data_IF_733444438018
#
_entry.id   IF_733444438018
#
_cell.length_a   1.000
_cell.length_b   1.000
_cell.length_c   1.000
_cell.angle_alpha   90.00
_cell.angle_beta   90.00
_cell.angle_gamma   90.00
#
_symmetry.space_group_name_H-M   'P 1'
#
loop_
_entity.id
_entity.type
_entity.pdbx_description
1 polymer ?
#
# COMPACT_ATOMS: atom_id res chain seq x y z
N UNK A 1 6.97 -22.79 49.79
CA UNK A 1 7.61 -21.83 48.95
C UNK A 1 8.06 -22.63 47.85
N UNK A 2 7.46 -21.73 46.33
CA UNK A 2 7.91 -21.09 45.25
C UNK A 2 6.88 -20.26 44.35
N UNK A 3 7.41 -19.14 44.07
CA UNK A 3 6.50 -18.40 43.29
C UNK A 3 6.71 -18.44 42.16
N UNK A 4 5.18 -18.81 41.06
CA UNK A 4 5.40 -18.76 39.64
C UNK A 4 4.09 -17.69 39.18
N UNK A 5 5.51 -16.70 38.58
CA UNK A 5 4.99 -15.43 37.72
C UNK A 5 3.76 -15.59 36.60
N UNK A 6 2.85 -15.10 36.29
CA UNK A 6 1.79 -15.37 35.11
C UNK A 6 2.94 -14.51 34.28
N UNK A 7 3.14 -15.29 33.00
CA UNK A 7 3.59 -14.38 31.70
C UNK A 7 2.27 -13.73 30.91
N UNK A 8 2.12 -12.37 30.97
CA UNK A 8 1.00 -11.37 30.28
C UNK A 8 1.69 -12.08 28.16
N UNK A 9 0.75 -12.89 27.42
CA UNK A 9 0.75 -12.32 26.54
C UNK A 9 -0.15 -11.21 25.91
N UNK A 10 0.39 -10.38 25.35
CA UNK A 10 -0.37 -9.09 24.76
C UNK A 10 -0.44 -9.69 23.48
N UNK A 11 -1.89 -9.09 22.52
CA UNK A 11 -1.23 -9.46 21.39
C UNK A 11 -1.70 -7.89 20.65
N UNK A 12 -0.68 -8.26 20.21
CA UNK A 12 -0.02 -6.64 19.29
C UNK A 12 -0.97 -6.88 17.74
N UNK A 13 -2.08 -5.95 18.01
CA UNK A 13 -2.57 -5.80 16.91
C UNK A 13 -2.32 -4.36 16.40
N UNK A 14 -1.81 -4.78 15.00
CA UNK A 14 -1.43 -3.38 14.25
C UNK A 14 -2.70 -2.78 13.80
N UNK A 15 -2.89 -1.48 13.24
CA UNK A 15 -4.01 -1.34 12.51
C UNK A 15 -3.22 -0.90 11.00
N UNK A 16 -4.32 -1.85 10.44
CA UNK A 16 -4.20 -1.49 9.13
C UNK A 16 -5.22 -0.18 8.98
N UNK A 17 -4.86 1.15 8.60
CA UNK A 17 -5.53 2.11 7.95
C UNK A 17 -5.77 2.86 6.63
N UNK A 18 -6.47 3.32 6.05
CA UNK A 18 -6.92 3.57 4.68
C UNK A 18 -6.34 5.12 4.61
N UNK A 19 -6.43 5.44 3.33
CA UNK A 19 -6.12 6.86 2.62
C UNK A 19 -7.40 7.93 3.15
N UNK A 20 -7.10 8.90 3.09
CA UNK A 20 -7.85 10.04 3.83
C UNK A 20 -9.29 10.48 2.79
N UNK A 21 -10.71 10.25 3.35
CA UNK A 21 -11.60 10.68 2.77
C UNK A 21 -11.82 11.48 3.28
N UNK A 22 -12.55 12.11 2.48
CA UNK A 22 -13.21 14.01 2.77
C UNK A 22 -14.60 14.17 2.25
N UNK A 23 -15.54 15.25 3.18
CA UNK A 23 -16.34 15.14 2.94
C UNK A 23 -17.59 15.94 1.87
N UNK A 24 -18.01 15.59 0.63
CA UNK A 24 -19.58 16.21 0.95
C UNK A 24 -19.34 17.49 0.40
N UNK A 25 -20.21 18.14 -0.98
CA UNK A 25 -21.23 18.57 -1.42
C UNK A 25 -22.38 18.36 -1.35
N UNK A 26 -23.52 19.48 -1.01
CA UNK A 26 -24.99 19.22 -1.41
C UNK A 26 -25.44 19.19 -3.13
N UNK A 27 -26.04 18.40 -3.37
CA UNK A 27 -27.17 19.10 -4.46
C UNK A 27 -28.73 17.99 -4.44
N UNK A 28 -29.54 19.43 -4.30
CA UNK A 28 -30.55 19.57 -4.42
C UNK A 28 -31.78 18.03 -5.02
N UNK A 29 -32.81 17.75 -4.43
CA UNK A 29 -33.67 17.05 -5.06
C UNK A 29 -34.56 17.18 -6.19
N UNK A 30 -35.04 16.15 -6.79
CA UNK A 30 -36.54 15.91 -7.52
C UNK A 30 -36.73 14.90 -7.27
N UNK A 31 -38.28 14.61 -7.78
CA UNK A 31 -38.98 13.67 -7.10
C UNK A 31 -39.33 12.60 -8.35
N UNK A 32 -39.72 11.40 -8.10
CA UNK A 32 -40.71 10.18 -8.80
C UNK A 32 -39.99 9.44 -8.78
N UNK A 33 -40.34 7.49 -8.10
CA UNK A 33 -41.47 6.57 -7.60
C UNK A 33 -41.43 5.54 -7.04
N UNK A 34 -42.48 5.46 -6.06
CA UNK A 34 -42.06 4.14 -5.75
C UNK A 34 -42.49 3.33 -6.18
N UNK A 35 -41.81 1.76 -6.33
CA UNK A 35 -42.39 0.54 -5.66
C UNK A 35 -41.50 0.13 -4.41
N UNK A 36 -41.72 -0.83 -3.07
CA UNK A 36 -43.03 -1.51 -2.87
C UNK A 36 -42.64 -2.31 -1.37
N UNK A 37 -43.93 -2.56 -0.83
CA UNK A 37 -42.94 -3.25 0.37
C UNK A 37 -43.10 -5.09 -0.23
N UNK A 38 -41.88 -5.45 0.60
CA UNK A 38 -41.45 -6.84 -0.09
C UNK A 38 -39.68 -7.26 0.33
N UNK A 39 -38.80 -6.46 0.66
CA UNK A 39 -37.80 -6.85 1.15
C UNK A 39 -36.78 -5.54 2.31
N UNK A 40 -36.75 -6.74 3.38
CA UNK A 40 -36.16 -6.12 4.11
C UNK A 40 -34.76 -6.41 4.85
N UNK A 41 -33.73 -5.98 4.62
CA UNK A 41 -32.56 -6.25 4.36
C UNK A 41 -31.73 -6.49 6.12
N UNK A 42 -31.64 -7.28 6.49
CA UNK A 42 -30.87 -7.70 8.31
C UNK A 42 -29.95 -7.18 8.18
N UNK A 43 -29.86 -6.31 9.20
CA UNK A 43 -28.19 -5.04 9.75
C UNK A 43 -27.60 -6.65 10.43
N UNK A 44 -26.14 -6.74 10.09
CA UNK A 44 -25.46 -7.88 10.41
C UNK A 44 -24.48 -7.32 11.56
N UNK A 45 -24.46 -6.34 12.26
CA UNK A 45 -23.85 -5.57 13.36
C UNK A 45 -24.24 -3.94 13.41
N UNK A 46 -23.75 -3.72 14.60
CA UNK A 46 -24.42 -2.18 15.28
C UNK A 46 -23.38 -1.86 15.51
N UNK A 47 -23.14 -0.27 15.87
CA UNK A 47 -21.89 0.31 16.12
C UNK A 47 -22.39 1.50 17.61
N UNK A 48 -21.99 1.46 18.56
CA UNK A 48 -22.51 2.98 19.29
C UNK A 48 -20.52 3.15 19.47
N UNK A 49 -20.54 4.72 19.47
CA UNK A 49 -18.89 5.22 19.89
C UNK A 49 -19.57 6.23 21.63
N UNK A 50 -18.51 6.48 22.32
CA UNK A 50 -18.25 6.88 23.56
C UNK A 50 -17.82 8.24 23.84
N UNK A 51 -18.14 9.14 23.44
CA UNK A 51 -17.74 10.58 22.58
C UNK A 51 -16.70 11.61 24.02
N UNK A 52 -16.65 10.63 25.25
CA UNK A 52 -15.72 11.27 26.17
C UNK A 52 -14.71 10.65 26.48
N UNK A 53 -13.77 9.41 25.80
CA UNK A 53 -12.50 9.04 25.79
C UNK A 53 -11.71 9.19 24.58
N UNK A 54 -10.54 9.85 24.82
CA UNK A 54 -9.73 9.72 23.39
C UNK A 54 -8.30 8.11 23.49
N UNK A 55 -8.98 6.98 24.85
CA UNK A 55 -8.78 5.33 24.19
C UNK A 55 -9.71 4.72 23.13
N UNK A 56 -9.18 4.11 22.68
CA UNK A 56 -10.66 3.40 21.75
C UNK A 56 -11.02 2.08 22.42
N UNK A 57 -10.71 1.59 23.86
CA UNK A 57 -11.15 0.45 24.53
C UNK A 57 -12.13 0.16 24.94
N UNK A 58 -13.02 1.84 24.96
CA UNK A 58 -14.26 1.70 25.36
C UNK A 58 -15.34 1.34 24.43
N UNK A 59 -15.10 1.10 23.26
CA UNK A 59 -16.00 1.14 21.76
C UNK A 59 -17.03 -0.33 22.12
N UNK A 60 -17.89 -0.78 22.24
CA UNK A 60 -18.37 -2.06 22.21
C UNK A 60 -18.76 -2.24 21.39
N UNK A 61 -18.26 -3.40 20.48
CA UNK A 61 -19.18 -3.99 19.17
C UNK A 61 -20.53 -4.92 19.66
N UNK A 62 -21.55 -4.84 19.26
CA UNK A 62 -22.36 -6.06 19.65
C UNK A 62 -22.27 -6.54 18.15
N UNK A 63 -22.68 -7.80 18.17
CA UNK A 63 -22.75 -9.23 17.33
C UNK A 63 -24.07 -9.71 17.43
N UNK A 64 -24.87 -10.26 16.52
CA UNK A 64 -26.21 -10.47 16.60
C UNK A 64 -26.23 -12.21 17.23
N UNK A 65 -26.79 -12.77 18.05
CA UNK A 65 -26.87 -13.96 18.62
C UNK A 65 -28.37 -14.37 17.52
N UNK A 66 -28.19 -15.55 17.17
CA UNK A 66 -28.71 -16.44 16.05
C UNK A 66 -29.88 -17.12 16.85
N UNK A 67 -31.33 -16.83 16.85
CA UNK A 67 -32.55 -17.29 17.51
C UNK A 67 -32.77 -18.16 16.35
N UNK A 68 -34.04 -19.21 17.10
CA UNK A 68 -34.43 -20.14 15.82
C UNK A 68 -35.80 -19.40 15.07
N UNK A 69 -35.94 -17.70 14.97
CA UNK A 69 -37.07 -16.84 14.30
C UNK A 69 -36.01 -15.84 13.31
N UNK A 70 -34.65 -16.18 13.46
CA UNK A 70 -33.80 -15.60 12.82
C UNK A 70 -32.46 -14.54 13.35
N UNK A 71 -32.26 -13.79 12.82
CA UNK A 71 -30.83 -13.12 13.55
C UNK A 71 -31.69 -11.52 14.51
N UNK A 72 -31.50 -12.05 15.97
CA UNK A 72 -32.36 -10.48 16.50
C UNK A 72 -31.61 -9.74 17.43
N UNK A 73 -31.15 -8.73 16.62
CA UNK A 73 -30.63 -7.27 17.82
C UNK A 73 -31.19 -6.99 19.24
N UNK A 74 -30.82 -7.66 20.12
CA UNK A 74 -31.89 -7.11 21.46
C UNK A 74 -31.56 -6.50 22.07
N UNK A 75 -32.87 -5.31 21.96
CA UNK A 75 -33.03 -4.00 22.58
C UNK A 75 -32.48 -4.21 23.96
N UNK A 76 -31.90 -3.04 24.14
CA UNK A 76 -31.04 -2.74 25.21
C UNK A 76 -31.94 -1.59 25.62
N UNK A 77 -32.37 -1.82 27.26
CA UNK A 77 -32.68 -0.84 27.51
C UNK A 77 -31.83 0.38 27.94
N UNK A 78 -32.71 1.70 28.08
CA UNK A 78 -31.50 2.91 27.80
C UNK A 78 -31.31 2.91 29.54
N UNK A 79 -30.74 2.89 30.36
CA UNK A 79 -30.48 2.88 31.78
C UNK A 79 -28.94 2.50 32.46
N UNK A 80 -28.37 2.52 32.14
CA UNK A 80 -27.16 2.09 32.68
C UNK A 80 -25.39 2.90 31.68
N UNK A 81 -26.12 3.49 30.63
CA UNK A 81 -24.59 4.21 29.48
C UNK A 81 -25.19 5.86 29.98
N UNK A 82 -23.79 6.94 29.89
CA UNK A 82 -23.65 8.04 30.32
C UNK A 82 -24.23 9.31 29.22
N UNK A 83 -24.56 10.27 29.78
CA UNK A 83 -25.15 11.05 29.41
C UNK A 83 -24.84 11.91 27.93
N UNK A 84 -23.21 11.73 27.68
CA UNK A 84 -22.71 12.21 26.55
C UNK A 84 -22.94 11.39 24.89
N UNK A 85 -23.59 10.23 25.03
CA UNK A 85 -23.55 9.40 23.82
C UNK A 85 -24.72 9.31 22.86
N UNK A 86 -24.51 9.99 21.12
CA UNK A 86 -25.25 9.51 20.33
C UNK A 86 -25.62 8.51 20.05
N UNK A 87 -26.56 7.87 19.93
CA UNK A 87 -27.17 6.34 19.13
C UNK A 87 -26.84 6.10 18.28
N UNK A 88 -26.81 4.41 17.97
CA UNK A 88 -26.48 3.87 16.73
C UNK A 88 -26.36 4.71 15.61
N UNK A 89 -24.86 4.74 15.34
CA UNK A 89 -24.41 5.35 14.13
C UNK A 89 -24.04 5.03 12.76
N UNK A 90 -23.95 3.52 12.56
CA UNK A 90 -23.96 2.71 11.11
C UNK A 90 -24.68 1.39 11.63
N UNK A 91 -25.13 1.04 10.20
CA UNK A 91 -25.05 -0.43 10.20
C UNK A 91 -24.60 -0.94 9.09
N UNK A 92 -24.34 -2.22 9.00
CA UNK A 92 -23.67 -3.41 7.90
C UNK A 92 -24.47 -4.15 7.54
N UNK A 93 -25.21 -3.97 6.17
CA UNK A 93 -25.48 -4.98 5.16
C UNK A 93 -24.44 -5.36 4.36
N UNK A 94 -24.37 -7.01 3.75
CA UNK A 94 -23.85 -7.34 2.05
C UNK A 94 -22.51 -5.98 1.56
N UNK A 95 -21.77 -6.15 2.64
CA UNK A 95 -20.39 -5.29 1.71
C UNK A 95 -20.59 -3.51 2.01
N UNK A 96 -21.76 -3.25 2.24
CA UNK A 96 -22.03 -1.76 2.24
C UNK A 96 -22.33 -0.95 3.58
N UNK A 97 -21.43 -0.15 4.04
CA UNK A 97 -22.51 0.49 5.16
C UNK A 97 -23.61 1.91 5.10
N UNK A 98 -24.39 1.49 5.34
CA UNK A 98 -25.26 2.76 5.59
C UNK A 98 -25.00 3.31 7.14
N UNK A 99 -25.14 4.85 6.71
CA UNK A 99 -25.24 5.83 8.06
C UNK A 99 -26.50 6.31 8.15
N UNK A 100 -27.28 5.95 9.36
CA UNK A 100 -28.46 6.17 9.96
C UNK A 100 -28.26 7.61 9.96
N UNK A 101 -29.04 8.52 9.46
CA UNK A 101 -29.54 10.41 9.18
C UNK A 101 -29.92 10.37 11.16
N UNK A 102 -29.68 11.14 11.59
CA UNK A 102 -29.75 12.14 13.05
C UNK A 102 -30.81 11.51 13.39
N UNK A 103 -31.74 10.70 14.19
CA UNK A 103 -33.35 10.37 14.80
C UNK A 103 -33.53 12.18 14.78
N UNK A 104 -34.89 12.36 14.05
CA UNK A 104 -35.24 13.86 14.48
C UNK A 104 -35.78 14.18 15.91
N UNK A 105 -35.30 15.09 16.38
CA UNK A 105 -35.96 14.89 17.74
C UNK A 105 -36.98 14.98 18.21
N UNK A 106 -38.01 14.21 18.32
CA UNK A 106 -38.87 14.05 18.72
C UNK A 106 -39.39 14.29 20.47
N UNK A 107 -39.58 15.35 20.81
CA UNK A 107 -40.00 15.62 22.40
C UNK A 107 -40.78 14.48 22.58
N UNK A 108 -40.94 13.57 23.05
CA UNK A 108 -42.05 12.69 23.58
C UNK A 108 -42.29 12.78 25.09
N UNK A 109 -43.12 12.54 25.99
CA UNK A 109 -43.37 13.43 27.25
C UNK A 109 -42.58 12.20 28.14
N UNK A 110 -42.52 12.69 29.38
CA UNK A 110 -41.99 11.97 30.63
C UNK A 110 -43.20 11.17 31.00
N UNK A 111 -43.21 9.93 31.25
CA UNK A 111 -43.67 8.83 32.15
C UNK A 111 -43.35 8.95 33.73
N UNK A 112 -44.59 9.04 35.06
CA UNK A 112 -43.60 8.95 36.04
C UNK A 112 -42.95 7.74 36.28
N UNK A 113 -41.94 7.65 37.75
CA UNK A 113 -41.39 6.64 38.46
C UNK A 113 -42.31 6.00 39.26
N UNK A 114 -41.70 4.80 39.03
CA UNK A 114 -42.06 3.95 40.41
C UNK A 114 -41.27 2.14 40.46
N UNK A 115 -40.97 2.51 41.99
CA UNK A 115 -40.47 1.28 42.55
C UNK A 115 -39.35 0.77 42.38
N UNK A 116 -38.39 0.33 43.59
CA UNK A 116 -36.96 -0.66 43.31
C UNK A 116 -37.23 -1.93 43.54
N UNK A 117 -36.46 -2.73 44.43
CA UNK A 117 -35.55 -4.21 45.02
C UNK A 117 -35.73 -5.03 43.69
N UNK A 118 -34.85 -5.83 44.69
CA UNK A 118 -33.73 -6.14 45.14
C UNK A 118 -32.76 -6.88 44.41
N UNK A 119 -31.31 -7.15 45.02
CA UNK A 119 -30.26 -7.72 43.88
C UNK A 119 -29.92 -9.43 44.64
N UNK A 120 -29.94 -10.38 43.71
CA UNK A 120 -29.50 -11.80 44.11
C UNK A 120 -28.29 -12.21 43.54
N UNK A 121 -27.33 -12.26 44.53
CA UNK A 121 -26.03 -13.45 44.70
C UNK A 121 -25.23 -13.64 43.46
N UNK A 122 -23.86 -14.18 43.33
CA UNK A 122 -22.98 -14.59 42.21
C UNK A 122 -22.99 -16.03 42.49
N UNK A 123 -22.61 -16.28 41.09
CA UNK A 123 -22.62 -17.92 40.79
C UNK A 123 -21.79 -18.74 41.56
N UNK A 124 -21.42 -19.89 41.83
CA UNK A 124 -20.66 -20.70 42.95
C UNK A 124 -19.66 -21.40 41.14
N UNK A 125 -18.60 -21.88 42.27
CA UNK A 125 -17.38 -22.80 41.01
C UNK A 125 -17.23 -24.11 41.05
N UNK A 126 -16.96 -24.72 40.06
CA UNK A 126 -16.79 -26.26 39.92
C UNK A 126 -15.55 -26.81 40.27
N UNK A 127 -15.61 -28.22 40.50
CA UNK A 127 -14.44 -28.71 41.30
C UNK A 127 -13.30 -28.88 40.34
N UNK A 128 -12.18 -28.96 40.85
CA UNK A 128 -10.82 -29.24 40.14
C UNK A 128 -10.47 -31.01 40.60
N UNK A 129 -9.69 -31.13 38.95
CA UNK A 129 -9.34 -32.41 38.47
C UNK A 129 -7.73 -32.71 38.70
N UNK A 130 -7.51 -33.86 39.35
CA UNK A 130 -5.74 -34.45 39.39
C UNK A 130 -5.06 -33.91 38.56
N UNK A 131 -3.23 -33.55 38.83
CA UNK A 131 -1.88 -33.64 37.72
C UNK A 131 -1.84 -34.64 37.24
N UNK A 132 -1.08 -34.78 36.38
CA UNK A 132 -0.21 -35.91 35.57
C UNK A 132 1.44 -36.08 36.41
N UNK A 133 1.58 -37.40 36.53
CA UNK A 133 2.80 -37.84 36.70
C UNK A 133 4.17 -37.23 35.65
N UNK A 134 4.98 -37.56 36.25
CA UNK A 134 6.90 -37.08 35.53
C UNK A 134 7.09 -38.15 34.77
N UNK A 135 7.96 -37.79 34.24
CA UNK A 135 8.71 -38.84 32.92
C UNK A 135 9.82 -39.74 33.63
N UNK A 136 9.81 -40.55 32.87
CA UNK A 136 10.91 -42.27 33.42
C UNK A 136 12.25 -41.44 32.10
N UNK A 137 13.49 -41.90 33.01
CA UNK A 137 14.45 -41.91 32.64
C UNK A 137 15.57 -42.71 31.80
N UNK A 138 16.43 -42.06 30.71
CA UNK A 138 17.73 -42.73 30.15
C UNK A 138 18.63 -43.38 30.67
N UNK A 139 19.36 -44.68 29.92
CA UNK A 139 20.69 -44.85 29.78
C UNK A 139 21.28 -45.34 28.80
N UNK A 140 22.90 -45.29 28.94
CA UNK A 140 24.21 -44.18 28.74
C UNK A 140 24.82 -44.40 28.23
N UNK A 141 25.49 -43.52 27.57
CA UNK A 141 27.16 -43.58 26.93
C UNK A 141 27.75 -44.35 26.41
N UNK A 142 28.77 -44.38 25.49
CA UNK A 142 29.72 -44.65 25.20
C UNK A 142 31.10 -43.52 24.31
N UNK A 143 32.19 -44.16 25.36
CA UNK A 143 33.50 -43.01 25.30
C UNK A 143 34.05 -42.86 23.70
N UNK A 144 34.90 -41.80 23.13
CA UNK A 144 36.16 -42.38 22.47
C UNK A 144 37.30 -41.84 23.45
N UNK A 145 38.77 -41.58 22.97
CA UNK A 145 39.24 -41.50 21.57
C UNK A 145 40.85 -42.58 21.62
N UNK A 146 42.03 -41.68 21.37
CA UNK A 146 42.26 -41.01 19.95
C UNK A 146 43.62 -41.38 18.69
N UNK A 147 43.68 -40.37 17.80
CA UNK A 147 45.33 -40.36 17.21
C UNK A 147 45.43 -39.06 15.96
N UNK A 148 46.15 -38.18 16.46
CA UNK A 148 46.23 -37.21 15.34
C UNK A 148 47.32 -37.80 14.19
N UNK A 149 47.18 -36.91 13.06
CA UNK A 149 48.20 -36.04 12.07
C UNK A 149 47.85 -35.48 11.21
N UNK A 150 48.60 -34.59 10.44
CA UNK A 150 48.80 -33.40 9.76
C UNK A 150 50.26 -33.14 9.73
N UNK A 151 50.62 -32.44 8.61
CA UNK A 151 50.44 -31.86 7.19
C UNK A 151 51.41 -32.80 6.05
N UNK A 152 50.87 -32.20 5.21
CA UNK A 152 51.76 -31.54 3.57
C UNK A 152 51.55 -30.86 2.48
N UNK A 153 51.71 -30.13 1.86
CA UNK A 153 51.58 -29.23 0.16
C UNK A 153 52.50 -30.01 -0.47
N UNK A 154 52.11 -29.76 -1.79
CA UNK A 154 52.92 -29.94 -2.96
C UNK A 154 52.21 -29.70 -4.15
N UNK A 155 52.89 -28.85 -5.13
CA UNK A 155 52.48 -28.20 -6.52
C UNK A 155 52.43 -29.02 -7.54
N UNK A 156 51.83 -28.58 -8.74
CA UNK A 156 51.49 -29.50 -10.40
C UNK A 156 52.70 -29.33 -10.99
N UNK A 157 53.13 -30.42 -11.93
CA UNK A 157 53.91 -30.59 -13.08
C UNK A 157 53.77 -29.49 -14.14
N UNK A 158 54.75 -28.68 -15.04
CA UNK A 158 54.66 -28.51 -16.00
C UNK A 158 55.28 -29.09 -17.47
N UNK A 159 55.00 -28.63 -18.76
CA UNK A 159 55.94 -28.18 -20.26
C UNK A 159 55.57 -29.18 -21.35
N UNK A 160 55.07 -28.47 -22.13
CA UNK A 160 56.18 -28.41 -23.45
C UNK A 160 55.40 -27.70 -24.72
N UNK A 161 56.28 -27.02 -25.03
CA UNK A 161 55.92 -26.28 -26.19
C UNK A 161 57.58 -25.99 -27.11
N UNK A 162 57.90 -25.84 -28.48
CA UNK A 162 56.64 -24.78 -29.64
C UNK A 162 56.87 -25.53 -30.29
N UNK A 163 57.11 -25.19 -31.93
CA UNK A 163 57.19 -23.28 -32.87
C UNK A 163 56.34 -23.54 -34.14
N UNK A 164 55.67 -22.38 -34.36
CA UNK A 164 55.92 -21.35 -35.41
C UNK A 164 55.42 -22.38 -37.01
N UNK A 165 55.39 -21.68 -37.59
CA UNK A 165 55.13 -20.34 -38.40
C UNK A 165 53.75 -20.26 -39.80
N UNK A 166 54.12 -18.58 -40.02
CA UNK A 166 53.07 -18.31 -41.86
C UNK A 166 51.24 -18.26 -42.36
N UNK A 167 51.09 -17.09 -41.42
CA UNK A 167 50.16 -16.45 -42.94
C UNK A 167 49.66 -16.46 -44.19
N UNK A 168 48.20 -15.88 -44.37
CA UNK A 168 47.62 -15.53 -45.60
C UNK A 168 46.65 -14.63 -45.04
N UNK A 169 46.11 -13.44 -45.95
CA UNK A 169 45.51 -12.39 -45.95
C UNK A 169 44.38 -11.78 -46.51
N UNK A 170 43.63 -11.15 -46.14
CA UNK A 170 42.69 -9.99 -46.68
C UNK A 170 41.17 -10.35 -47.20
N UNK A 171 39.89 -9.47 -47.41
CA UNK A 171 40.53 -8.11 -47.53
C UNK A 171 39.57 -6.98 -46.47
N UNK A 172 38.96 -5.91 -46.68
CA UNK A 172 38.70 -5.21 -45.80
C UNK A 172 37.92 -3.58 -47.30
N UNK A 173 37.02 -3.23 -46.42
CA UNK A 173 36.27 -1.79 -47.03
C UNK A 173 34.90 -1.90 -45.85
N UNK A 174 34.57 -0.46 -45.53
CA UNK A 174 34.75 0.56 -45.57
C UNK A 174 34.16 1.89 -44.51
N UNK A 175 34.61 2.96 -44.22
CA UNK A 175 34.24 4.20 -43.87
C UNK A 175 34.28 4.91 -44.84
N UNK A 176 34.12 6.55 -44.63
CA UNK A 176 33.42 7.64 -43.63
C UNK A 176 32.10 8.15 -43.89
N UNK A 177 31.69 9.28 -43.59
CA UNK A 177 32.68 10.50 -42.31
C UNK A 177 32.05 10.59 -41.44
N UNK A 178 33.02 10.97 -40.34
CA UNK A 178 32.57 12.37 -38.88
C UNK A 178 32.77 13.56 -39.83
N UNK A 179 31.41 14.38 -39.20
CA UNK A 179 31.58 15.64 -39.27
C UNK A 179 31.86 16.34 -37.52
N UNK A 180 32.95 16.98 -37.41
CA UNK A 180 33.29 17.78 -36.34
C UNK A 180 31.87 19.16 -36.34
N UNK A 181 30.90 19.16 -36.25
CA UNK A 181 30.01 20.71 -35.51
C UNK A 181 30.12 21.15 -33.92
N UNK A 182 30.69 22.37 -33.93
CA UNK A 182 30.76 22.34 -32.31
C UNK A 182 28.97 22.92 -31.69
N UNK A 183 29.22 23.07 -30.20
CA UNK A 183 28.66 24.39 -29.43
C UNK A 183 27.49 24.34 -30.03
N UNK A 184 26.53 23.78 -29.10
CA UNK A 184 25.24 23.71 -28.89
C UNK A 184 24.30 22.74 -28.18
N UNK A 185 24.47 22.35 -26.65
CA UNK A 185 23.69 21.79 -26.23
C UNK A 185 22.76 22.93 -25.50
N UNK A 186 21.87 23.03 -26.09
CA UNK A 186 20.97 24.02 -26.20
C UNK A 186 19.58 23.81 -24.84
N UNK A 187 19.99 24.96 -23.74
CA UNK A 187 19.34 24.54 -22.64
C UNK A 187 17.78 24.47 -22.88
N UNK A 188 17.57 23.05 -22.64
CA UNK A 188 16.12 22.40 -23.13
C UNK A 188 15.15 22.54 -21.84
N UNK A 189 14.69 23.02 -21.61
CA UNK A 189 13.11 23.69 -20.35
C UNK A 189 13.02 21.81 -20.86
N UNK A 190 13.02 21.45 -19.27
CA UNK A 190 12.03 20.07 -18.51
C UNK A 190 12.21 19.03 -18.29
N UNK A 191 13.70 19.02 -17.95
CA UNK A 191 14.18 18.02 -17.17
C UNK A 191 13.75 17.83 -15.48
N UNK A 192 12.67 17.70 -15.42
CA UNK A 192 12.18 17.07 -13.78
C UNK A 192 12.96 15.96 -13.31
N UNK A 193 13.39 15.80 -12.28
CA UNK A 193 14.51 14.64 -11.64
C UNK A 193 13.34 13.26 -11.80
N UNK A 194 14.62 12.61 -11.71
CA UNK A 194 13.84 11.11 -11.42
C UNK A 194 13.27 10.58 -10.48
N UNK A 195 13.84 10.97 -9.28
CA UNK A 195 12.93 11.02 -8.09
C UNK A 195 11.38 11.43 -7.49
N UNK A 196 11.02 11.00 -7.14
CA UNK A 196 9.44 11.64 -6.93
C UNK A 196 9.01 11.24 -5.36
N UNK A 197 7.98 11.73 -5.25
CA UNK A 197 7.37 11.65 -3.59
C UNK A 197 5.87 11.14 -3.57
N UNK A 198 5.08 10.35 -3.53
CA UNK A 198 4.13 10.37 -3.19
C UNK A 198 3.63 10.65 -1.54
N UNK A 199 2.91 12.19 -1.59
CA UNK A 199 2.33 13.32 -0.78
C UNK A 199 0.62 13.08 -0.82
N UNK A 200 0.34 13.33 0.52
CA UNK A 200 -1.18 13.68 0.79
C UNK A 200 -0.90 15.19 1.63
N UNK A 201 -2.78 15.29 2.00
CA UNK A 201 -2.87 16.67 2.55
C UNK A 201 -1.83 17.42 3.74
N UNK A 202 -0.79 15.94 4.87
CA UNK A 202 -0.60 16.23 5.32
C UNK A 202 0.82 16.66 5.71
N UNK A 203 1.59 15.82 4.90
CA UNK A 203 3.03 16.26 3.58
C UNK A 203 3.42 17.43 2.78
N UNK A 204 2.25 17.57 2.30
CA UNK A 204 2.93 18.89 1.12
C UNK A 204 2.80 20.16 1.80
N UNK A 205 2.81 20.60 2.74
CA UNK A 205 3.11 22.13 3.42
C UNK A 205 4.37 22.36 3.71
N UNK A 206 5.39 21.63 3.84
CA UNK A 206 6.41 21.98 4.07
C UNK A 206 7.27 21.37 2.83
N UNK A 207 7.15 20.65 2.02
CA UNK A 207 7.71 19.89 0.70
C UNK A 207 7.38 20.88 -0.34
N UNK A 208 6.65 22.10 -0.47
CA UNK A 208 6.69 22.69 -1.90
C UNK A 208 7.35 23.46 -2.83
N UNK A 209 8.55 23.41 -2.43
CA UNK A 209 10.01 24.23 -2.80
C UNK A 209 11.20 23.02 -2.78
N UNK A 210 11.02 21.78 -2.53
CA UNK A 210 12.23 20.97 -2.15
C UNK A 210 13.32 20.80 -3.13
N UNK A 211 14.50 20.29 -3.15
CA UNK A 211 15.58 20.53 -3.76
C UNK A 211 15.53 18.74 -4.12
N UNK A 212 16.26 19.06 -5.32
CA UNK A 212 16.17 17.60 -6.15
C UNK A 212 14.28 16.94 -6.05
N UNK A 213 13.40 17.21 -5.67
CA UNK A 213 12.60 16.59 -6.00
C UNK A 213 12.28 16.99 -7.48
N UNK A 214 11.93 16.05 -8.13
CA UNK A 214 11.75 15.85 -9.72
C UNK A 214 10.49 15.77 -10.06
N UNK A 215 9.58 15.45 -9.37
CA UNK A 215 8.47 14.94 -9.28
C UNK A 215 7.50 14.94 -8.22
N UNK A 216 6.29 14.71 -8.00
CA UNK A 216 5.51 14.37 -7.03
C UNK A 216 4.00 13.65 -7.45
N UNK A 217 3.37 12.99 -6.55
CA UNK A 217 1.81 12.47 -6.74
C UNK A 217 1.13 12.64 -5.85
N UNK A 218 -0.54 12.15 -5.58
CA UNK A 218 -1.10 12.32 -4.28
C UNK A 218 -2.18 11.47 -4.79
N UNK A 219 -2.00 10.54 -5.28
CA UNK A 219 -3.26 9.78 -5.23
C UNK A 219 -4.05 9.94 -6.19
N UNK A 220 -4.26 11.80 -6.17
CA UNK A 220 -5.80 12.32 -7.30
C UNK A 220 -5.11 13.24 -8.66
N UNK A 221 -5.75 13.59 -9.15
CA UNK A 221 -6.21 14.12 -10.44
C UNK A 221 -5.64 15.79 -10.46
N UNK A 222 -5.51 16.33 -9.37
CA UNK A 222 -5.41 17.71 -8.88
C UNK A 222 -4.41 18.25 -7.93
N UNK A 223 -3.36 19.00 -8.52
CA UNK A 223 -2.01 19.32 -8.05
C UNK A 223 -2.62 20.27 -6.73
N UNK A 224 -1.33 19.64 -5.62
CA UNK A 224 -1.35 20.96 -4.00
C UNK A 224 -1.20 22.40 -4.72
N UNK A 225 -1.83 22.97 -4.28
CA UNK A 225 -1.82 24.72 -4.30
C UNK A 225 -0.13 24.82 -3.74
N UNK A 226 0.61 25.55 -4.94
CA UNK A 226 2.16 26.64 -4.20
C UNK A 226 3.10 25.19 -4.40
N UNK A 227 2.50 23.81 -5.21
CA UNK A 227 3.78 23.33 -5.46
C UNK A 227 4.62 23.06 -6.75
N UNK A 228 5.69 23.42 -6.46
CA UNK A 228 6.96 23.83 -7.81
C UNK A 228 7.56 23.05 -8.53
N UNK A 229 6.97 21.58 -7.76
CA UNK A 229 7.58 20.46 -8.50
C UNK A 229 6.46 19.97 -9.37
N UNK A 230 7.23 19.04 -10.69
CA UNK A 230 6.07 18.61 -11.33
C UNK A 230 5.18 18.02 -10.95
N UNK A 231 3.98 17.62 -11.23
CA UNK A 231 2.75 16.79 -10.95
C UNK A 231 2.40 16.38 -11.67
N UNK A 232 2.21 14.51 -11.53
CA UNK A 232 1.41 13.43 -12.14
C UNK A 232 0.44 13.47 -11.51
N UNK A 233 -0.50 13.32 -12.40
CA UNK A 233 -1.96 12.84 -11.91
C UNK A 233 -2.36 11.51 -11.38
N UNK A 234 -3.33 10.99 -10.72
CA UNK A 234 -3.73 9.82 -10.52
C UNK A 234 -5.13 9.43 -10.84
N UNK A 235 -5.51 8.71 -11.87
CA UNK A 235 -7.12 8.05 -11.91
C UNK A 235 -7.01 6.55 -11.05
N UNK A 236 -7.03 7.12 -9.88
CA UNK A 236 -6.58 6.25 -8.45
C UNK A 236 -7.63 4.74 -8.91
N UNK A 237 -9.24 4.95 -9.40
CA UNK A 237 -9.95 3.65 -9.49
C UNK A 237 -10.96 4.27 -10.27
N UNK A 238 -12.50 3.54 -10.20
CA UNK A 238 -13.83 3.35 -10.94
C UNK A 238 -14.15 4.60 -10.27
N UNK A 239 -14.31 5.28 -9.19
CA UNK A 239 -15.15 6.50 -9.18
C UNK A 239 -14.67 7.66 -9.93
N UNK A 240 -13.05 7.55 -9.80
CA UNK A 240 -12.35 8.96 -10.77
C UNK A 240 -12.40 8.38 -12.12
N UNK A 241 -11.76 7.38 -12.55
CA UNK A 241 -12.48 6.99 -14.22
C UNK A 241 -13.96 7.46 -14.88
N UNK A 242 -14.90 7.48 -13.84
CA UNK A 242 -16.20 7.88 -14.35
C UNK A 242 -16.05 9.20 -14.37
N UNK A 243 -16.01 9.70 -13.04
CA UNK A 243 -16.08 11.23 -13.10
C UNK A 243 -14.75 12.05 -13.85
N UNK A 244 -14.10 11.25 -14.33
CA UNK A 244 -12.71 12.35 -14.81
C UNK A 244 -13.51 12.95 -16.18
N UNK A 245 -12.84 14.55 -16.13
CA UNK A 245 -13.61 15.25 -17.06
C UNK A 245 -12.38 15.60 -17.68
N UNK A 246 -11.05 15.06 -17.99
CA UNK A 246 -9.75 15.78 -18.61
C UNK A 246 -8.72 16.01 -17.73
N UNK A 247 -7.38 16.44 -17.85
CA UNK A 247 -6.35 17.00 -17.05
C UNK A 247 -6.45 18.34 -16.74
N UNK A 248 -6.21 17.90 -15.66
CA UNK A 248 -5.71 20.01 -15.45
C UNK A 248 -4.94 20.20 -15.69
N UNK A 249 -5.15 21.35 -16.26
CA UNK A 249 -3.98 22.92 -17.30
C UNK A 249 -2.56 22.43 -16.18
N UNK A 250 -1.78 22.11 -17.08
CA UNK A 250 -0.51 21.77 -16.79
C UNK A 250 0.27 20.46 -16.59
N UNK A 251 -1.18 19.69 -16.23
CA UNK A 251 -0.58 18.07 -16.75
C UNK A 251 -0.30 17.35 -18.02
N UNK A 252 0.81 16.63 -17.29
CA UNK A 252 1.93 16.04 -18.29
C UNK A 252 1.96 14.76 -18.47
N UNK A 253 1.42 14.26 -17.46
CA UNK A 253 1.66 12.81 -17.33
C UNK A 253 0.11 12.40 -15.99
N UNK A 254 -0.46 11.28 -16.28
CA UNK A 254 -1.58 10.73 -15.67
C UNK A 254 -1.17 9.03 -15.53
N UNK A 255 -0.75 8.45 -14.32
CA UNK A 255 -1.36 7.56 -13.91
C UNK A 255 -2.66 6.27 -14.16
N UNK A 256 -2.86 5.42 -14.57
CA UNK A 256 -3.97 4.82 -13.87
C UNK A 256 -4.11 3.78 -12.48
N UNK A 257 -5.26 3.00 -12.49
CA UNK A 257 -5.74 2.65 -10.79
C UNK A 257 -4.46 2.37 -10.65
N UNK A 258 -4.84 2.55 -9.15
CA UNK A 258 -3.79 2.15 -7.96
C UNK A 258 -4.24 0.58 -7.21
N UNK A 259 -3.16 -0.54 -7.89
CA UNK A 259 -3.72 -1.53 -7.26
C UNK A 259 -4.86 -1.86 -7.31
N UNK A 260 -5.46 -2.39 -8.64
CA UNK A 260 -6.64 -3.04 -8.94
C UNK A 260 -6.55 -4.36 -8.37
N UNK A 261 -5.84 -5.23 -8.38
CA UNK A 261 -5.98 -5.88 -7.82
C UNK A 261 -5.84 -6.75 -6.11
N UNK A 262 -5.70 -5.30 -5.95
CA UNK A 262 -5.50 -5.39 -4.33
C UNK A 262 -7.33 -4.27 -3.90
N UNK A 263 -7.52 -4.97 -2.16
CA UNK A 263 -8.70 -4.59 -2.10
C UNK A 263 -8.62 -3.33 -1.56
N UNK A 264 -9.67 -2.23 -0.95
CA UNK A 264 -10.16 -1.38 -0.90
C UNK A 264 -9.65 -1.06 0.65
N UNK A 265 -9.74 -2.09 1.15
CA UNK A 265 -9.81 -2.28 2.76
C UNK A 265 -7.97 -1.98 3.49
N UNK A 266 -7.36 -2.90 2.51
CA UNK A 266 -5.64 -2.32 2.38
C UNK A 266 -4.93 -1.09 1.00
N UNK A 267 -5.89 -0.43 0.89
CA UNK A 267 -5.60 0.96 -0.02
C UNK A 267 -5.12 0.86 -1.84
N UNK A 268 -6.46 -0.54 -2.08
CA UNK A 268 -6.19 -0.96 -3.79
C UNK A 268 -7.62 -0.51 -4.02
N UNK A 269 -7.91 -0.13 -5.62
CA UNK A 269 -8.97 0.24 -5.77
C UNK A 269 -9.98 -1.05 -6.53
N UNK A 270 -9.29 -2.06 -6.18
CA UNK A 270 -10.38 -2.92 -6.07
C UNK A 270 -11.55 -3.43 -7.02
N UNK A 271 -10.44 -3.23 -8.30
CA UNK A 271 -10.80 -3.21 -9.78
C UNK A 271 -10.83 -4.74 -10.45
N UNK A 272 -11.15 -5.71 -9.97
CA UNK A 272 -10.37 -7.51 -10.24
C UNK A 272 -11.02 -7.62 -11.18
N UNK A 273 -12.16 -7.12 -11.87
CA UNK A 273 -12.45 -7.51 -13.55
C UNK A 273 -11.61 -7.02 -14.05
N UNK A 274 -10.42 -7.76 -14.82
CA UNK A 274 -9.34 -6.78 -15.68
C UNK A 274 -10.05 -6.60 -17.31
N UNK A 275 -10.95 -6.84 -17.47
CA UNK A 275 -12.10 -6.54 -18.86
C UNK A 275 -12.93 -4.85 -18.61
N UNK A 276 -13.30 -5.12 -17.18
CA UNK A 276 -14.08 -4.00 -16.64
C UNK A 276 -13.12 -3.03 -16.62
N UNK A 277 -11.72 -2.98 -16.03
CA UNK A 277 -10.95 -2.15 -15.90
C UNK A 277 -10.45 -1.55 -16.85
N UNK A 278 -10.17 -2.76 -18.19
CA UNK A 278 -9.84 -2.47 -19.87
C UNK A 278 -10.78 -1.16 -19.78
N UNK A 279 -12.29 -1.15 -20.17
CA UNK A 279 -13.09 -0.70 -20.20
C UNK A 279 -12.98 1.01 -19.77
N UNK A 280 -13.45 0.71 -18.58
CA UNK A 280 -13.02 1.87 -17.87
C UNK A 280 -11.65 2.71 -17.97
N UNK A 281 -10.61 1.75 -18.35
CA UNK A 281 -9.31 3.17 -18.70
C UNK A 281 -9.29 3.52 -20.07
N UNK A 282 -10.16 3.04 -21.25
CA UNK A 282 -10.37 3.54 -22.57
C UNK A 282 -11.37 4.42 -22.19
N UNK A 283 -12.58 4.30 -21.66
CA UNK A 283 -13.68 5.21 -21.15
C UNK A 283 -12.86 6.67 -20.77
N UNK A 284 -11.93 6.68 -19.39
CA UNK A 284 -11.32 7.97 -18.82
C UNK A 284 -10.24 8.15 -20.24
N UNK A 285 -9.20 7.39 -20.87
CA UNK A 285 -8.30 8.43 -21.50
C UNK A 285 -8.65 8.48 -22.69
N UNK A 286 -10.11 8.38 -23.63
CA UNK A 286 -10.87 8.43 -24.30
C UNK A 286 -11.15 10.33 -24.42
N UNK A 287 -10.85 10.80 -23.09
CA UNK A 287 -11.07 12.43 -22.71
C UNK A 287 -9.86 13.24 -22.47
N UNK A 288 -8.42 12.14 -22.41
CA UNK A 288 -7.34 13.07 -22.07
C UNK A 288 -7.18 13.70 -24.02
N UNK A 289 -6.49 14.88 -24.24
CA UNK A 289 -6.27 15.95 -25.08
C UNK A 289 -4.82 16.29 -24.53
N UNK A 290 -4.36 16.57 -25.86
CA UNK A 290 -2.82 16.97 -26.21
C UNK A 290 -2.00 15.95 -25.79
N UNK A 291 -0.47 16.52 -25.81
CA UNK A 291 0.32 15.27 -25.73
C UNK A 291 0.74 14.46 -24.39
N UNK A 292 -0.66 14.64 -23.33
CA UNK A 292 -0.13 14.02 -21.92
C UNK A 292 0.00 12.60 -21.89
N UNK A 293 0.99 12.20 -21.13
CA UNK A 293 1.68 10.60 -21.45
C UNK A 293 0.37 10.31 -20.04
N UNK A 294 0.21 8.73 -20.43
CA UNK A 294 -0.43 7.98 -19.44
C UNK A 294 0.30 6.58 -19.04
N UNK A 295 -0.16 6.64 -17.90
CA UNK A 295 0.23 4.89 -17.39
C UNK A 295 -0.79 3.76 -17.32
N UNK A 296 0.01 2.81 -17.43
CA UNK A 296 -1.19 1.67 -17.52
C UNK A 296 -1.63 1.93 -15.85
N UNK A 297 -2.47 0.74 -15.24
CA UNK A 297 -2.58 0.50 -13.52
C UNK A 297 -1.59 -0.36 -13.05
N UNK A 298 -1.43 0.46 -11.37
CA UNK A 298 -0.01 0.13 -11.33
C UNK A 298 -0.84 -1.00 -10.41
N UNK A 299 0.21 -2.22 -10.58
CA UNK A 299 -0.64 -3.27 -9.78
C UNK A 299 0.51 -3.66 -8.66
N UNK A 300 -0.18 -4.27 -7.06
CA UNK A 300 0.77 -4.73 -6.52
C UNK A 300 1.92 -5.85 -6.69
N UNK A 301 2.77 -5.98 -6.00
CA UNK A 301 4.07 -7.26 -6.33
C UNK A 301 3.29 -8.69 -6.22
N UNK A 302 3.26 -8.79 -7.24
CA UNK A 302 2.63 -10.37 -7.92
C UNK A 302 1.39 -9.90 -8.87
N UNK A 303 0.67 -8.90 -9.13
CA UNK A 303 0.05 -8.61 -9.78
C UNK A 303 0.20 -8.81 -11.24
N UNK A 304 1.19 -8.86 -11.16
CA UNK A 304 2.04 -8.90 -13.05
C UNK A 304 1.63 -9.80 -13.75
N UNK A 305 1.44 -11.25 -13.00
CA UNK A 305 0.81 -12.39 -13.78
C UNK A 305 -0.45 -12.69 -13.39
N UNK A 306 -0.69 -12.08 -12.40
CA UNK A 306 -2.39 -12.51 -11.87
C UNK A 306 -3.56 -11.46 -12.39
N UNK A 307 -3.14 -10.09 -12.72
CA UNK A 307 -3.96 -8.76 -13.03
C UNK A 307 -3.54 -8.12 -14.51
N UNK A 308 -2.03 -7.85 -14.65
CA UNK A 308 -1.44 -7.26 -15.43
C UNK A 308 -1.57 -7.57 -16.70
N UNK A 309 -1.58 -8.88 -16.93
CA UNK A 309 -0.81 -9.63 -18.31
C UNK A 309 -2.44 -9.64 -18.60
N UNK A 310 -3.31 -10.17 -17.76
CA UNK A 310 -4.55 -10.41 -18.39
C UNK A 310 -5.69 -8.76 -18.12
N UNK A 311 -5.21 -8.03 -17.83
CA UNK A 311 -5.09 -6.86 -18.54
C UNK A 311 -5.18 -6.24 -19.75
N UNK A 312 -4.08 -6.22 -20.28
CA UNK A 312 -3.35 -5.87 -21.35
C UNK A 312 -4.00 -7.14 -22.26
N UNK A 313 -3.99 -8.14 -21.73
CA UNK A 313 -5.00 -9.07 -23.33
C UNK A 313 -6.31 -9.00 -22.92
N UNK A 314 -7.18 -8.33 -22.51
CA UNK A 314 -8.49 -7.51 -22.06
C UNK A 314 -8.49 -6.11 -22.63
N UNK A 315 -7.43 -5.15 -23.17
CA UNK A 315 -7.68 -4.62 -23.79
C UNK A 315 -7.34 -4.47 -25.48
N UNK A 316 -6.86 -5.85 -25.71
CA UNK A 316 -6.65 -6.32 -27.01
C UNK A 316 -6.35 -5.08 -28.10
N UNK A 317 -5.13 -4.08 -27.86
CA UNK A 317 -4.48 -3.02 -28.55
C UNK A 317 -5.22 -1.67 -28.36
N UNK A 318 -6.57 -1.99 -27.55
CA UNK A 318 -7.44 -0.27 -27.45
C UNK A 318 -6.71 0.64 -26.21
N UNK A 319 -6.46 -0.16 -25.11
CA UNK A 319 -6.10 0.80 -24.45
C UNK A 319 -4.54 1.28 -24.53
N UNK A 320 -4.58 2.87 -24.61
CA UNK A 320 -4.00 3.85 -24.54
C UNK A 320 -2.94 4.32 -22.90
N UNK A 321 -1.45 3.57 -23.33
CA UNK A 321 -0.27 3.85 -22.30
C UNK A 321 0.75 4.00 -22.84
N UNK A 322 1.67 4.99 -22.15
CA UNK A 322 2.96 5.27 -22.56
C UNK A 322 4.64 4.53 -21.67
N UNK A 323 3.99 4.60 -20.33
CA UNK A 323 4.26 3.94 -19.19
C UNK A 323 3.64 3.13 -18.49
N UNK A 324 4.74 2.28 -17.94
CA UNK A 324 4.20 1.45 -16.69
C UNK A 324 4.41 1.40 -15.16
N UNK A 325 3.82 2.28 -14.92
CA UNK A 325 4.05 2.41 -13.09
C UNK A 325 4.09 0.90 -12.42
N UNK A 326 4.68 0.47 -11.25
CA UNK A 326 4.63 -0.50 -10.73
C UNK A 326 4.89 -0.70 -8.93
N UNK A 327 4.34 -1.28 -8.19
CA UNK A 327 4.27 -1.31 -6.58
C UNK A 327 5.75 -2.02 -6.29
N UNK A 328 6.15 -2.00 -5.39
CA UNK A 328 7.27 -3.23 -4.88
C UNK A 328 7.60 -2.81 -3.43
N UNK A 329 6.52 -3.89 -2.45
CA UNK A 329 7.13 -4.25 -1.03
C UNK A 329 7.62 -5.40 -1.17
N UNK A 330 8.77 -5.37 -1.00
CA UNK A 330 9.58 -6.76 -0.61
C UNK A 330 10.94 -6.40 0.40
N UNK A 331 11.34 -7.56 0.89
CA UNK A 331 13.16 -6.98 2.12
C UNK A 331 14.34 -7.20 1.23
N UNK A 332 14.45 -8.10 0.07
CA UNK A 332 15.60 -8.16 -1.02
C UNK A 332 15.21 -7.55 -1.90
N UNK A 333 16.25 -6.63 -2.22
CA UNK A 333 16.83 -5.70 -3.28
C UNK A 333 16.98 -6.38 -4.70
N UNK A 334 17.02 -7.32 -4.71
CA UNK A 334 17.93 -8.20 -5.95
C UNK A 334 16.12 -8.58 -6.51
N UNK A 335 15.21 -9.14 -5.49
CA UNK A 335 13.80 -9.12 -5.93
C UNK A 335 13.13 -8.15 -6.58
N UNK A 336 13.60 -7.24 -6.25
CA UNK A 336 13.22 -5.35 -7.33
C UNK A 336 13.56 -5.74 -8.89
N UNK A 337 14.65 -6.13 -8.63
CA UNK A 337 15.42 -6.12 -9.88
C UNK A 337 15.09 -6.97 -10.82
N UNK A 338 14.90 -8.32 -10.42
CA UNK A 338 14.39 -9.54 -10.95
C UNK A 338 12.81 -9.04 -11.35
N UNK A 339 12.13 -8.58 -10.20
CA UNK A 339 10.49 -7.86 -10.52
C UNK A 339 10.58 -6.96 -12.05
N UNK A 340 11.50 -6.04 -11.94
CA UNK A 340 11.84 -4.98 -12.57
C UNK A 340 11.97 -5.89 -14.44
N UNK A 341 13.04 -6.50 -14.40
CA UNK A 341 13.40 -7.22 -15.21
C UNK A 341 12.82 -8.18 -16.20
N UNK A 342 11.71 -8.65 -15.27
CA UNK A 342 10.40 -9.69 -15.57
C UNK A 342 8.94 -9.15 -16.00
N UNK A 343 8.62 -7.94 -15.38
CA UNK A 343 7.14 -7.15 -15.94
C UNK A 343 7.05 -7.00 -17.58
N UNK A 344 6.10 -7.40 -18.06
CA UNK A 344 5.26 -7.44 -19.19
C UNK A 344 5.53 -6.49 -19.64
N UNK A 345 6.40 -4.92 -19.65
CA UNK A 345 5.55 -3.70 -20.28
C UNK A 345 5.51 -3.61 -21.74
N UNK A 346 5.50 -4.51 -22.55
CA UNK A 346 5.50 -4.10 -23.73
C UNK A 346 6.35 -3.57 -24.23
N UNK A 347 7.42 -3.48 -23.76
CA UNK A 347 8.50 -2.60 -24.13
C UNK A 347 8.45 -0.71 -23.92
N UNK A 348 7.96 -0.91 -22.81
CA UNK A 348 7.45 0.40 -22.05
C UNK A 348 8.18 0.86 -20.76
N UNK A 349 8.47 1.95 -20.79
CA UNK A 349 9.39 2.16 -19.16
C UNK A 349 8.72 1.88 -18.43
N UNK A 350 9.09 1.81 -17.27
CA UNK A 350 8.56 1.63 -16.01
C UNK A 350 9.18 2.66 -15.36
N UNK A 351 7.78 2.98 -14.01
CA UNK A 351 7.92 3.99 -13.17
C UNK A 351 7.55 3.05 -12.15
N UNK A 352 8.60 3.12 -11.44
CA UNK A 352 8.60 2.60 -9.59
C UNK A 352 8.10 3.07 -8.50
N UNK A 353 6.59 4.06 -8.62
CA UNK A 353 5.70 4.45 -8.27
C UNK A 353 5.44 4.35 -6.78
N UNK A 354 5.74 3.00 -6.33
CA UNK A 354 5.96 2.78 -4.60
C UNK A 354 6.81 1.59 -4.51
N UNK A 355 7.97 2.07 -3.64
CA UNK A 355 8.51 1.15 -2.73
C UNK A 355 9.35 1.40 -1.78
N UNK A 356 9.21 0.75 -0.72
CA UNK A 356 10.62 0.77 0.52
C UNK A 356 10.85 -1.22 0.96
N UNK A 357 11.49 -1.38 1.74
CA UNK A 357 11.51 -2.40 2.43
C UNK A 357 10.85 -2.51 3.33
N UNK A 358 9.66 -3.84 2.97
CA UNK A 358 8.43 -3.83 3.57
C UNK A 358 8.20 -4.77 3.01
N UNK A 359 7.54 -6.35 3.91
CA UNK A 359 6.59 -7.28 2.90
C UNK A 359 5.29 -7.54 3.25
N UNK A 360 4.53 -7.35 2.92
CA UNK A 360 2.95 -7.20 3.38
C UNK A 360 2.86 -9.07 3.70
N UNK A 361 3.61 -9.60 2.77
CA UNK A 361 2.87 -11.45 3.26
C UNK A 361 3.40 -11.71 4.35
N UNK A 362 4.87 -11.46 4.80
CA UNK A 362 5.60 -11.77 5.92
C UNK A 362 5.29 -10.84 6.79
N UNK A 363 5.05 -9.72 7.16
CA UNK A 363 4.55 -8.90 7.86
C UNK A 363 6.01 -8.03 8.09
N UNK A 364 7.39 -8.65 7.56
CA UNK A 364 8.67 -8.18 7.82
C UNK A 364 8.71 -6.63 7.82
N UNK A 365 9.13 -5.71 8.28
CA UNK A 365 9.51 -4.20 8.23
C UNK A 365 10.97 -4.66 8.35
N UNK A 366 11.71 -3.93 7.40
CA UNK A 366 13.34 -3.68 7.13
C UNK A 366 13.39 -2.84 8.53
N UNK A 367 14.57 -2.94 9.78
CA UNK A 367 15.14 -1.92 10.21
C UNK A 367 15.74 -0.75 9.76
N UNK A 368 16.31 -0.09 10.35
CA UNK A 368 16.64 1.74 10.17
C UNK A 368 17.53 1.31 8.86
N UNK A 369 18.97 0.46 9.26
CA UNK A 369 19.99 -0.24 8.80
C UNK A 369 19.68 -0.67 6.83
N UNK A 370 19.32 -1.65 7.17
CA UNK A 370 18.52 -2.56 6.24
C UNK A 370 17.71 -1.26 4.82
N UNK A 371 16.82 -0.64 5.82
CA UNK A 371 15.69 0.64 4.82
C UNK A 371 17.08 1.42 3.82
N UNK A 372 17.87 1.93 4.68
CA UNK A 372 18.71 2.95 4.18
C UNK A 372 19.55 1.87 2.95
N UNK A 373 20.14 0.68 3.38
CA UNK A 373 20.87 0.02 2.64
C UNK A 373 20.37 -0.24 0.84
N UNK A 374 18.92 -0.65 1.41
CA UNK A 374 17.69 -1.15 -0.03
C UNK A 374 17.57 -0.03 -0.39
N UNK A 375 17.95 1.55 -0.04
CA UNK A 375 17.77 2.40 -0.80
C UNK A 375 18.91 2.55 -1.54
N UNK A 376 19.52 2.97 -0.90
CA UNK A 376 20.76 2.91 -1.81
C UNK A 376 21.22 1.62 -3.18
N UNK A 377 21.40 0.71 -2.74
CA UNK A 377 21.03 0.11 -3.32
C UNK A 377 20.18 -0.20 -5.18
N UNK A 378 18.98 0.02 -4.44
CA UNK A 378 17.58 0.14 -5.21
C UNK A 378 17.94 1.47 -6.65
N UNK A 379 18.34 2.64 -5.45
CA UNK A 379 18.73 3.96 -6.38
C UNK A 379 19.93 4.04 -7.18
N UNK A 380 20.77 3.43 -6.64
CA UNK A 380 22.46 3.42 -7.44
C UNK A 380 22.22 2.14 -8.46
N UNK A 381 21.13 1.14 -8.60
CA UNK A 381 20.51 0.31 -9.29
C UNK A 381 19.74 0.95 -10.68
N UNK A 382 18.84 1.79 -10.05
CA UNK A 382 18.05 2.47 -11.13
C UNK A 382 19.00 3.82 -12.30
N UNK A 383 19.69 4.16 -11.99
CA UNK A 383 20.74 4.71 -12.39
C UNK A 383 21.95 4.17 -12.85
N UNK A 384 22.17 3.18 -12.63
CA UNK A 384 23.01 2.22 -13.07
C UNK A 384 22.66 1.04 -14.66
N UNK A 385 22.93 -0.58 -14.03
CA UNK A 385 21.81 -1.27 -14.99
C UNK A 385 20.14 -0.74 -15.28
N UNK A 386 19.59 -0.51 -14.49
CA UNK A 386 18.19 -0.52 -14.41
C UNK A 386 17.56 0.66 -15.15
N UNK A 387 18.66 1.83 -15.86
CA UNK A 387 18.36 2.62 -16.34
C UNK A 387 17.76 2.66 -18.14
N UNK A 388 18.10 1.12 -18.41
CA UNK A 388 17.00 0.78 -19.47
C UNK A 388 15.59 0.39 -19.61
N UNK A 389 15.20 0.53 -17.84
CA UNK A 389 14.20 -0.44 -17.78
C UNK A 389 13.36 0.99 -16.84
N UNK A 390 13.67 1.65 -16.02
CA UNK A 390 13.03 2.46 -15.06
C UNK A 390 13.55 3.72 -15.55
N UNK A 391 12.29 4.68 -15.92
CA UNK A 391 12.56 6.19 -16.12
C UNK A 391 12.51 6.88 -14.56
N UNK A 392 11.55 6.62 -13.77
CA UNK A 392 11.29 7.34 -12.75
C UNK A 392 11.19 5.99 -11.45
N UNK A 393 11.05 6.92 -10.21
CA UNK A 393 10.90 6.27 -9.07
C UNK A 393 10.49 6.93 -7.67
N UNK A 394 9.89 6.16 -7.07
CA UNK A 394 9.16 7.31 -5.85
C UNK A 394 9.30 6.51 -4.45
N UNK A 395 9.61 6.88 -3.61
CA UNK A 395 10.27 6.22 -2.46
C UNK A 395 8.78 5.99 -1.42
N UNK A 396 8.27 5.04 -0.59
CA UNK A 396 6.57 5.48 0.00
C UNK A 396 7.36 5.93 1.87
N UNK A 397 6.77 6.62 1.58
CA UNK A 397 7.43 7.22 3.43
C UNK A 397 6.94 8.97 3.96
N UNK A 398 7.12 9.52 2.33
CA UNK A 398 6.65 10.69 2.88
C UNK A 398 5.12 11.54 2.92
N UNK A 399 4.87 11.00 4.42
CA UNK A 399 3.47 10.96 5.09
C UNK A 399 4.64 11.27 6.59
N UNK A 400 3.79 12.38 7.41
CA UNK A 400 4.08 12.66 8.81
C UNK A 400 3.52 11.62 9.69
N UNK A 401 2.15 10.89 9.32
CA UNK A 401 2.10 9.85 10.16
C UNK A 401 3.15 8.51 10.52
N UNK A 402 3.82 8.54 9.27
CA UNK A 402 5.09 7.28 9.45
C UNK A 402 6.21 8.18 10.08
N UNK A 403 6.43 9.09 10.57
CA UNK A 403 7.69 9.30 11.02
C UNK A 403 8.39 8.75 11.98
N UNK A 404 7.28 7.55 12.72
CA UNK A 404 8.13 6.33 13.89
C UNK A 404 8.23 5.42 12.90
N UNK A 405 8.39 5.30 11.59
CA UNK A 405 8.50 3.67 10.67
C UNK A 405 10.05 4.10 10.44
N UNK A 406 10.70 3.00 9.90
CA UNK A 406 11.80 3.28 9.34
C UNK A 406 12.17 3.19 7.92
N UNK A 407 11.05 3.46 7.45
CA UNK A 407 10.82 4.05 6.41
C UNK A 407 10.55 5.42 5.88
N UNK A 408 9.56 5.59 7.14
CA UNK A 408 9.37 7.35 6.85
C UNK A 408 10.30 8.08 6.56
N UNK A 409 9.90 9.32 5.42
CA UNK A 409 10.92 10.35 5.15
C UNK A 409 10.80 11.31 5.43
N UNK A 410 9.94 11.64 6.31
CA UNK A 410 9.40 12.89 7.24
C UNK A 410 9.16 12.84 8.60
N UNK A 411 9.44 14.02 9.18
CA UNK A 411 9.29 14.12 11.01
C UNK A 411 7.90 14.66 11.45
N UNK A 412 7.65 14.33 12.28
CA UNK A 412 5.86 14.47 12.83
C UNK A 412 5.97 15.96 12.45
N UNK A 413 6.33 17.28 11.76
CA UNK A 413 5.84 17.90 11.61
C UNK A 413 6.11 18.47 10.03
N UNK A 414 6.32 17.32 9.19
CA UNK A 414 6.12 17.17 7.87
C UNK A 414 8.27 17.63 7.56
N UNK A 415 8.66 18.39 8.10
CA UNK A 415 9.75 18.03 7.11
C UNK A 415 10.54 16.96 7.10
N UNK A 416 11.90 16.95 6.03
CA UNK A 416 12.43 15.80 5.65
C UNK A 416 13.26 15.51 6.89
N UNK A 417 13.27 14.50 7.09
CA UNK A 417 14.38 13.58 8.12
C UNK A 417 15.48 12.95 7.69
N UNK A 418 16.25 12.66 8.08
CA UNK A 418 17.44 12.52 7.68
C UNK A 418 17.39 11.56 6.63
N UNK A 419 16.67 10.36 6.75
CA UNK A 419 16.65 9.40 5.04
C UNK A 419 15.44 9.80 4.27
N UNK A 420 14.99 10.76 4.45
CA UNK A 420 14.05 11.79 3.67
C UNK A 420 15.73 12.51 2.53
N UNK A 421 16.33 13.34 3.47
CA UNK A 421 17.52 14.11 3.06
C UNK A 421 18.29 13.10 2.50
N UNK A 422 18.26 12.29 2.64
CA UNK A 422 19.62 11.13 2.19
C UNK A 422 18.49 10.93 0.56
N UNK A 423 17.54 10.04 0.67
CA UNK A 423 16.81 9.90 -0.41
C UNK A 423 16.76 11.10 -1.60
N UNK A 424 16.75 12.29 -1.01
CA UNK A 424 16.59 13.56 -1.77
C UNK A 424 18.23 13.79 -2.64
N UNK A 425 19.52 13.34 -1.94
CA UNK A 425 20.65 13.44 -2.09
C UNK A 425 21.23 12.31 -2.88
N UNK A 426 20.87 10.92 -3.10
CA UNK A 426 20.71 9.58 -4.21
C UNK A 426 21.01 9.82 -5.50
#
# INVERSE_FOLDING_TARGET
>A
MHQIIPLTILPFLLPALAAPARRSCAVKSSTSSSPGEGDTPGAIAAFAENASSLNSAENTVLAPIKSSAGPTIPSIEVTALSASNKGNIAAYDRGVWSSWGRPKSTTAPVPPATAALPASQPPVAPPMSAPPSPPASSPPAVAVPPGSSSPAAVAPPVSAAPPASASVSAPAASAPPTSSGAGGAGAGIGSGGQAGLGLDNTAYQQLTAVQNLGWYWNWGVDPFPGMQTEFVACVWGEEMANSFAGPAGGVQYIMSFNEPDMGADVGGSNIKDTAHAAALHQQWTAKVTGNVKIGSPAVARGGDKTWFSQWVTACAGNCKYDFVPIHFYGTVVEDLFTYIKGFPTDGKPIWVTEFDCQDFSTGEVCDAAKQEAFMDTAVAWFKGEGAAYVERWAWFGALPKFSTMTYGLENADGTLNDLGQHYLSL
#
